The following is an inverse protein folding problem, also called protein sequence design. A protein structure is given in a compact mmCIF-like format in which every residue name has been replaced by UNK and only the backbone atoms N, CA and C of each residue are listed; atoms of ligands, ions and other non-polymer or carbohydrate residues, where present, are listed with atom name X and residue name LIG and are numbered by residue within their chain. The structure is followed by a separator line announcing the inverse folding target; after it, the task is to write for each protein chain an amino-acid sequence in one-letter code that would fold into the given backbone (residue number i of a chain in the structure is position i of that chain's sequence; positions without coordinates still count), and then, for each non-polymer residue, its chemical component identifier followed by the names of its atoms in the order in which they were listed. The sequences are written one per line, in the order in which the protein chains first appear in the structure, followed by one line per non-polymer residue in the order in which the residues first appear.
data_IF_599743218299
#
_entry.id   IF_599743218299
#
_cell.length_a   1.000
_cell.length_b   1.000
_cell.length_c   1.000
_cell.angle_alpha   90.00
_cell.angle_beta   90.00
_cell.angle_gamma   90.00
#
_symmetry.space_group_name_H-M   'P 1'
#
loop_
_entity.id
_entity.type
_entity.pdbx_description
1 polymer ?
#
# COMPACT_ATOMS: atom_id res chain seq x y z
N UNK A 1 -0.54 -7.99 21.80
CA UNK A 1 -2.37 -7.85 22.56
C UNK A 1 -2.20 -6.40 22.62
N UNK A 2 -1.46 -5.61 23.14
CA UNK A 2 -1.62 -4.06 23.27
C UNK A 2 -2.15 -3.40 21.50
N UNK A 3 -1.70 -3.71 20.68
CA UNK A 3 -1.64 -2.89 19.38
C UNK A 3 -3.11 -3.59 19.07
N UNK A 4 -3.34 -4.68 19.42
CA UNK A 4 -4.56 -5.25 18.71
C UNK A 4 -5.89 -4.76 19.86
N UNK A 5 -5.64 -4.34 20.79
CA UNK A 5 -6.43 -3.64 21.54
C UNK A 5 -6.95 -2.19 21.41
N UNK A 6 -5.23 -1.29 21.13
CA UNK A 6 -5.38 -0.51 20.44
C UNK A 6 -6.03 0.15 19.25
N UNK A 7 -6.05 -0.83 18.15
CA UNK A 7 -6.50 -0.86 17.39
C UNK A 7 -8.37 -1.04 17.33
N UNK A 8 -8.66 -2.46 18.10
CA UNK A 8 -10.17 -1.99 18.34
C UNK A 8 -10.94 -0.80 18.76
N UNK A 9 -9.98 0.15 19.56
CA UNK A 9 -10.87 1.34 20.15
C UNK A 9 -10.60 2.29 19.26
N UNK A 10 -9.66 2.43 18.25
CA UNK A 10 -10.07 3.04 17.19
C UNK A 10 -11.07 3.07 16.89
N UNK A 11 -10.89 1.70 16.57
CA UNK A 11 -12.59 0.99 15.69
C UNK A 11 -13.58 1.24 15.86
N UNK A 12 -13.84 1.58 17.31
CA UNK A 12 -14.96 1.47 17.78
C UNK A 12 -15.32 3.06 17.96
N UNK A 13 -14.19 4.10 17.09
CA UNK A 13 -14.91 5.23 17.53
C UNK A 13 -14.97 5.79 15.68
N UNK A 14 -14.28 4.71 15.17
CA UNK A 14 -13.61 4.74 13.48
C UNK A 14 -15.72 4.89 13.07
N UNK A 15 -16.02 3.61 13.28
CA UNK A 15 -17.33 2.92 12.94
C UNK A 15 -18.40 3.89 13.21
N UNK A 16 -18.32 4.48 14.40
CA UNK A 16 -19.14 5.50 14.64
C UNK A 16 -19.21 6.07 14.00
N UNK A 17 -18.24 6.62 12.93
CA UNK A 17 -18.26 8.30 12.31
C UNK A 17 -18.28 7.49 10.51
N UNK A 18 -18.14 6.32 10.39
CA UNK A 18 -18.08 6.07 8.75
C UNK A 18 -16.81 6.22 8.24
N UNK A 19 -15.57 5.87 9.29
CA UNK A 19 -14.52 6.65 8.70
C UNK A 19 -13.99 4.86 8.63
N UNK A 20 -13.14 4.92 7.25
CA UNK A 20 -12.34 4.11 6.62
C UNK A 20 -11.09 4.20 7.65
N UNK A 21 -10.42 3.14 8.31
CA UNK A 21 -8.79 3.00 8.97
C UNK A 21 -8.40 2.14 7.83
N UNK A 22 -7.13 2.00 7.49
CA UNK A 22 -6.21 1.85 6.58
C UNK A 22 -4.67 1.43 7.69
N UNK A 23 -4.36 0.50 7.85
CA UNK A 23 -3.38 -0.09 8.62
C UNK A 23 -2.09 0.07 7.08
N UNK A 24 -0.58 0.74 7.65
CA UNK A 24 0.37 0.69 6.34
C UNK A 24 1.08 0.12 7.28
N UNK A 25 1.06 -0.97 6.77
CA UNK A 25 3.10 -2.21 7.09
C UNK A 25 4.08 -1.81 5.92
N UNK A 26 5.05 -1.68 7.17
CA UNK A 26 6.47 -1.79 6.20
C UNK A 26 7.17 -2.61 7.25
N UNK A 27 8.52 -3.24 5.97
CA UNK A 27 9.48 -4.07 6.83
C UNK A 27 10.45 -4.17 7.86
N UNK A 28 10.44 -4.79 8.55
CA UNK A 28 11.17 -4.41 9.60
C UNK A 28 10.09 -3.31 11.06
N UNK A 29 8.84 -3.48 10.99
CA UNK A 29 8.02 -2.75 11.85
C UNK A 29 7.46 -4.22 12.44
N UNK A 30 6.34 -3.87 13.22
CA UNK A 30 5.19 -5.15 13.81
C UNK A 30 4.62 -6.00 13.06
N UNK A 31 4.03 -5.18 12.13
CA UNK A 31 3.38 -5.91 10.99
C UNK A 31 4.24 -6.08 10.10
N UNK A 32 4.77 -6.65 8.91
CA UNK A 32 5.83 -6.54 8.02
C UNK A 32 5.67 -6.94 6.68
N UNK A 33 4.42 -8.18 6.67
CA UNK A 33 3.97 -8.86 5.57
C UNK A 33 2.64 -9.48 5.60
N UNK A 34 1.96 -9.51 4.71
CA UNK A 34 0.64 -9.41 4.12
C UNK A 34 0.35 -10.49 4.55
N UNK A 35 0.63 -11.76 5.26
CA UNK A 35 0.26 -12.50 6.21
C UNK A 35 -0.36 -12.37 7.48
N UNK A 36 0.83 -11.16 7.80
CA UNK A 36 0.52 -11.16 9.25
C UNK A 36 -0.67 -10.30 10.03
N UNK A 37 -0.61 -8.96 8.45
CA UNK A 37 -1.74 -8.32 8.38
C UNK A 37 -3.29 -8.99 8.10
N UNK A 38 -3.25 -9.86 6.95
CA UNK A 38 -4.32 -10.18 6.46
C UNK A 38 -5.43 -11.29 8.26
N UNK A 39 -3.95 -11.69 9.21
CA UNK A 39 -4.33 -11.97 10.81
C UNK A 39 -5.27 -10.89 11.54
N UNK A 40 -4.56 -10.16 10.93
CA UNK A 40 -4.87 -8.46 11.96
C UNK A 40 -6.43 -8.45 11.16
N UNK A 41 -6.30 -8.45 10.00
CA UNK A 41 -7.39 -8.09 9.25
C UNK A 41 -9.18 -8.57 9.75
N UNK A 42 -8.41 -10.30 9.63
CA UNK A 42 -8.82 -11.50 10.09
C UNK A 42 -9.75 -11.21 11.64
N UNK A 43 -8.72 -10.74 12.75
CA UNK A 43 -9.14 -10.36 14.42
C UNK A 43 -9.80 -9.38 14.69
N UNK A 44 -9.76 -8.27 14.33
CA UNK A 44 -10.48 -6.79 14.09
C UNK A 44 -11.71 -6.80 13.48
N UNK A 45 -12.03 -8.17 12.45
CA UNK A 45 -13.47 -7.78 11.83
C UNK A 45 -14.13 -7.08 11.65
N UNK A 46 -13.69 -5.56 11.06
CA UNK A 46 -14.59 -4.31 10.95
C UNK A 46 -14.66 -4.13 9.51
N UNK A 47 -15.55 -3.92 8.74
CA UNK A 47 -15.46 -3.58 7.34
C UNK A 47 -15.30 -2.32 6.97
N UNK A 48 -14.67 -1.20 8.36
CA UNK A 48 -14.09 -0.15 8.20
C UNK A 48 -11.95 -0.47 8.51
N UNK A 49 -12.30 -1.71 8.32
CA UNK A 49 -10.47 -1.25 8.81
C UNK A 49 -10.09 -2.46 7.52
N UNK A 50 -9.18 -1.64 6.87
CA UNK A 50 -7.96 -2.27 5.88
C UNK A 50 -6.86 -2.36 6.16
N UNK A 51 -6.51 -2.00 4.43
CA UNK A 51 -4.92 -1.57 4.34
C UNK A 51 -4.85 -0.31 3.42
N UNK A 52 -3.60 0.64 3.46
CA UNK A 52 -3.49 1.42 2.71
C UNK A 52 -1.67 0.79 2.43
N UNK A 53 -2.32 0.31 1.27
CA UNK A 53 -1.18 -0.91 0.74
C UNK A 53 -0.25 0.27 0.19
N UNK A 54 1.24 -0.07 0.75
CA UNK A 54 2.63 0.42 -0.13
C UNK A 54 3.13 -0.55 -0.48
N UNK A 55 3.03 -0.41 -2.16
CA UNK A 55 3.46 -1.24 -3.18
C UNK A 55 4.91 -1.79 -3.22
N UNK A 56 5.46 -0.42 -2.91
CA UNK A 56 7.06 -1.13 -2.99
C UNK A 56 7.35 -1.56 -1.44
N UNK A 57 6.71 -1.33 -0.12
CA UNK A 57 6.87 -2.67 0.91
C UNK A 57 6.69 -3.96 0.94
N UNK A 58 5.33 -3.95 -0.22
CA UNK A 58 5.02 -5.20 -0.65
C UNK A 58 6.15 -5.74 -1.32
N UNK A 59 7.00 -5.03 -2.58
CA UNK A 59 7.83 -5.69 -3.17
C UNK A 59 9.08 -5.60 -2.42
N UNK A 60 9.57 -5.07 -1.10
CA UNK A 60 10.43 -5.61 -0.22
C UNK A 60 10.17 -6.75 0.64
N UNK A 61 9.12 -6.83 1.03
CA UNK A 61 8.53 -7.91 1.89
C UNK A 61 8.09 -9.67 1.43
N UNK A 62 7.71 -9.37 0.09
CA UNK A 62 7.21 -10.24 -0.74
C UNK A 62 8.17 -11.15 -1.87
N UNK A 63 7.76 -11.94 -2.51
CA UNK A 63 8.18 -12.82 -3.55
C UNK A 63 7.79 -12.44 -4.81
N UNK A 64 6.25 -11.83 -4.64
CA UNK A 64 5.26 -12.11 -5.34
C UNK A 64 4.22 -10.85 -5.24
N UNK A 65 4.95 -9.70 -5.46
CA UNK A 65 3.82 -8.34 -4.88
C UNK A 65 2.60 -8.51 -5.48
N UNK A 66 1.77 -8.52 -6.45
CA UNK A 66 0.82 -9.04 -6.86
C UNK A 66 -0.50 -10.34 -6.18
N UNK A 67 0.17 -10.89 -5.68
CA UNK A 67 -0.26 -11.86 -4.72
C UNK A 67 -1.03 -11.01 -3.65
N UNK A 68 -0.38 -10.02 -2.73
CA UNK A 68 -0.94 -9.40 -1.76
C UNK A 68 -2.10 -8.59 -2.34
N UNK A 69 -1.85 -7.53 -3.44
CA UNK A 69 -3.26 -7.16 -4.23
C UNK A 69 -4.87 -7.85 -4.26
N UNK A 70 -4.24 -9.35 -4.46
CA UNK A 70 -5.35 -9.98 -4.74
C UNK A 70 -6.07 -10.52 -3.34
N UNK A 71 -5.10 -10.71 -2.17
CA UNK A 71 -5.38 -11.30 -1.26
C UNK A 71 -6.21 -10.02 -0.37
N UNK A 72 -5.54 -8.68 -0.67
CA UNK A 72 -6.91 -7.61 0.23
C UNK A 72 -7.52 -7.15 -0.71
N UNK A 73 -7.67 -7.75 -1.78
CA UNK A 73 -9.21 -6.81 -2.60
C UNK A 73 -10.35 -6.67 -2.28
N UNK A 74 -10.67 -6.37 -1.06
CA UNK A 74 -12.15 -6.66 -0.63
C UNK A 74 -11.79 -5.02 0.67
N UNK A 75 -10.36 -4.83 1.17
CA UNK A 75 -9.96 -4.03 2.08
C UNK A 75 -8.80 -3.28 1.63
N UNK A 76 -8.42 -2.98 0.37
CA UNK A 76 -7.65 -1.80 0.32
C UNK A 76 -8.40 -0.46 0.28
N UNK A 77 -7.69 0.28 0.88
CA UNK A 77 -8.46 1.91 1.11
C UNK A 77 -7.41 2.44 0.22
N UNK A 78 -6.61 2.53 0.16
CA UNK A 78 -5.78 3.51 -0.40
C UNK A 78 -4.41 2.55 -0.93
N UNK A 79 -3.95 3.05 -2.13
CA UNK A 79 -2.27 2.24 -2.55
C UNK A 79 -1.53 3.49 -2.37
N UNK A 80 -0.42 2.87 -1.49
CA UNK A 80 1.05 3.87 -1.49
C UNK A 80 1.77 3.23 -3.12
N UNK A 81 2.50 4.02 -3.94
CA UNK A 81 3.34 3.63 -4.80
C UNK A 81 4.32 4.89 -4.77
N UNK A 82 5.88 3.88 -5.22
CA UNK A 82 6.93 4.20 -5.49
C UNK A 82 7.60 3.20 -6.36
N UNK A 83 8.33 3.24 -7.08
CA UNK A 83 9.36 2.24 -7.18
C UNK A 83 10.67 1.82 -6.12
N UNK A 84 11.11 0.69 -6.42
CA UNK A 84 12.04 0.04 -5.49
C UNK A 84 12.81 -0.83 -6.38
N UNK A 85 14.25 -0.71 -6.38
CA UNK A 85 15.57 -1.02 -6.86
C UNK A 85 16.51 -1.99 -5.59
N UNK A 86 16.49 -3.27 -6.06
CA UNK A 86 17.32 -4.94 -5.45
C UNK A 86 17.05 -4.67 -3.81
N UNK A 87 15.61 -4.50 -4.22
CA UNK A 87 14.68 -4.91 -2.76
C UNK A 87 15.80 -3.56 -1.55
N UNK A 88 15.70 -2.56 -1.97
CA UNK A 88 16.27 -1.33 -1.15
C UNK A 88 15.10 -0.54 -1.01
N UNK A 89 14.60 -0.09 0.26
CA UNK A 89 13.78 0.90 0.85
C UNK A 89 14.14 2.14 0.29
N UNK A 90 14.40 3.05 -1.13
CA UNK A 90 14.67 4.37 -0.96
C UNK A 90 13.51 5.32 -1.53
N UNK A 91 12.20 4.55 -2.01
CA UNK A 91 11.51 4.93 -2.46
C UNK A 91 11.77 5.94 -4.06
N UNK A 92 12.01 5.17 -4.80
CA UNK A 92 12.31 5.66 -6.29
C UNK A 92 11.15 6.43 -6.89
N UNK A 93 11.14 7.43 -7.69
CA UNK A 93 10.33 7.91 -8.83
C UNK A 93 9.96 6.20 -9.62
N UNK A 94 8.55 6.17 -9.86
CA UNK A 94 8.03 4.99 -10.38
C UNK A 94 8.73 4.92 -12.27
N UNK A 95 9.30 4.02 -12.55
CA UNK A 95 10.27 3.52 -13.65
C UNK A 95 11.68 3.54 -13.74
N UNK A 96 12.15 3.77 -12.36
CA UNK A 96 13.53 4.05 -12.27
C UNK A 96 14.27 2.79 -11.28
N UNK A 97 13.20 2.19 -11.24
CA UNK A 97 13.92 0.83 -10.29
C UNK A 97 13.15 -0.67 -11.13
N UNK A 98 12.99 -1.62 -9.85
CA UNK A 98 12.82 -3.21 -10.85
C UNK A 98 11.29 -3.39 -10.89
N UNK A 99 10.41 -2.91 -10.39
CA UNK A 99 9.21 -3.12 -9.58
C UNK A 99 8.21 -3.20 -11.40
N UNK A 100 7.39 -4.34 -11.66
CA UNK A 100 6.91 -4.52 -12.64
C UNK A 100 5.56 -3.85 -12.38
N UNK A 101 5.10 -2.46 -13.09
CA UNK A 101 4.10 -1.87 -13.25
C UNK A 101 3.18 -2.48 -14.16
N UNK A 102 3.35 -2.92 -15.30
CA UNK A 102 2.90 -3.86 -16.21
C UNK A 102 1.69 -4.60 -15.21
N UNK A 103 2.20 -5.49 -14.51
CA UNK A 103 1.49 -6.61 -13.93
C UNK A 103 0.77 -5.78 -12.78
N UNK A 104 1.69 -4.85 -11.75
CA UNK A 104 1.07 -4.17 -10.92
C UNK A 104 -0.95 -3.72 -11.70
N UNK A 105 -0.78 -2.97 -12.44
CA UNK A 105 -1.76 -2.17 -12.96
C UNK A 105 -2.97 -3.35 -13.77
N UNK A 106 -2.52 -4.22 -14.26
CA UNK A 106 -3.08 -5.86 -14.74
C UNK A 106 -4.12 -6.13 -13.39
N UNK A 107 -3.15 -6.30 -12.26
CA UNK A 107 -4.02 -6.96 -11.21
C UNK A 107 -4.72 -6.31 -10.55
N UNK A 108 -4.61 -4.44 -10.62
CA UNK A 108 -5.38 -3.91 -10.46
C UNK A 108 -6.51 -3.25 -11.02
N UNK A 109 -6.92 -3.48 -12.22
CA UNK A 109 -7.88 -3.50 -13.02
C UNK A 109 -9.02 -5.07 -13.27
N UNK A 110 -8.26 -5.97 -12.86
CA UNK A 110 -8.74 -7.63 -12.10
C UNK A 110 -9.68 -7.64 -11.42
N UNK A 111 -8.82 -7.00 -9.92
CA UNK A 111 -9.99 -6.77 -8.96
C UNK A 111 -10.71 -5.83 -9.27
N UNK A 112 -10.66 -4.52 -10.27
CA UNK A 112 -11.83 -3.17 -10.19
C UNK A 112 -11.41 -2.16 -8.97
N UNK A 113 -10.07 -2.53 -8.50
CA UNK A 113 -9.58 -1.52 -7.64
C UNK A 113 -9.83 0.66 -8.50
N UNK A 114 -10.56 1.35 -7.63
CA UNK A 114 -11.57 2.23 -8.45
C UNK A 114 -11.02 3.37 -6.92
N UNK A 115 -10.18 3.32 -6.28
CA UNK A 115 -9.79 4.08 -5.00
C UNK A 115 -8.83 4.91 -5.45
N UNK A 116 -7.87 5.63 -4.97
CA UNK A 116 -6.71 6.32 -4.88
C UNK A 116 -5.49 5.63 -4.78
N UNK A 117 -4.35 6.20 -5.89
CA UNK A 117 -3.31 5.69 -5.90
C UNK A 117 -1.83 6.62 -5.44
N UNK A 118 -1.71 7.06 -4.60
CA UNK A 118 -0.95 7.87 -4.04
C UNK A 118 0.34 7.56 -4.42
N UNK A 119 1.28 8.71 -4.97
CA UNK A 119 2.70 8.63 -5.09
C UNK A 119 3.50 9.02 -3.91
N UNK A 120 4.53 8.12 -3.26
CA UNK A 120 5.06 8.40 -1.94
C UNK A 120 6.71 8.34 -2.27
N UNK A 121 7.36 9.90 -2.42
CA UNK A 121 8.92 10.23 -2.62
C UNK A 121 9.36 11.06 -1.43
N UNK A 122 9.71 10.59 -0.16
CA UNK A 122 10.12 10.68 0.76
C UNK A 122 11.96 11.94 0.40
N UNK A 123 12.37 10.94 -0.31
CA UNK A 123 13.88 11.40 -0.46
C UNK A 123 13.82 12.66 -1.64
N UNK A 124 13.00 12.98 -2.18
CA UNK A 124 13.19 14.28 -3.40
C UNK A 124 12.73 15.40 -2.73
N UNK A 125 12.77 15.52 -1.66
CA UNK A 125 12.57 17.31 -0.89
C UNK A 125 13.05 18.37 -1.92
N UNK A 126 14.24 18.38 -2.48
CA UNK A 126 15.08 19.33 -3.17
C UNK A 126 13.91 19.46 -4.32
N UNK A 127 13.23 18.59 -5.36
CA UNK A 127 12.58 18.98 -6.35
C UNK A 127 11.39 17.94 -6.36
N UNK A 128 10.53 18.70 -5.49
CA UNK A 128 9.46 17.70 -5.38
C UNK A 128 8.11 17.95 -6.75
N UNK A 129 8.18 18.67 -7.17
CA UNK A 129 7.23 19.22 -8.14
C UNK A 129 7.65 17.96 -9.50
N UNK A 130 9.46 18.57 -10.03
CA UNK A 130 9.58 17.46 -10.67
C UNK A 130 10.08 16.06 -10.58
N UNK A 131 9.82 15.64 -9.24
CA UNK A 131 9.65 14.09 -8.92
C UNK A 131 7.85 13.82 -9.32
N UNK A 132 6.85 14.28 -8.83
CA UNK A 132 5.61 14.54 -8.73
C UNK A 132 5.43 14.30 -10.72
N UNK A 133 5.99 15.63 -11.14
CA UNK A 133 5.44 15.39 -13.01
C UNK A 133 6.26 13.98 -13.36
N UNK A 134 7.07 13.44 -13.09
CA UNK A 134 8.18 12.57 -13.63
C UNK A 134 7.11 11.57 -13.28
N UNK A 135 6.74 11.01 -12.18
CA UNK A 135 5.89 9.83 -11.37
C UNK A 135 4.71 9.80 -12.70
N UNK A 136 3.63 10.97 -12.64
CA UNK A 136 2.40 11.57 -13.17
C UNK A 136 2.56 10.59 -14.27
N UNK A 137 3.53 11.09 -15.47
CA UNK A 137 3.73 10.70 -17.01
C UNK A 137 4.92 9.58 -16.66
N UNK A 138 4.80 9.07 -15.99
CA UNK A 138 4.96 7.48 -15.70
C UNK A 138 4.13 6.61 -15.65
N UNK A 139 2.89 6.94 -14.51
CA UNK A 139 2.29 6.07 -14.56
C UNK A 139 1.03 6.16 -15.12
N UNK A 140 0.62 7.47 -15.76
CA UNK A 140 -0.26 7.44 -16.47
C UNK A 140 -0.62 6.96 -18.27
N UNK A 141 0.59 5.98 -18.32
CA UNK A 141 0.96 4.92 -19.50
C UNK A 141 0.10 3.54 -18.72
N UNK A 142 -0.49 3.69 -17.59
CA UNK A 142 -1.29 2.20 -17.44
C UNK A 142 -2.61 2.36 -16.90
N UNK A 143 -3.17 3.65 -16.57
CA UNK A 143 -4.47 4.11 -16.10
C UNK A 143 -5.39 4.32 -17.82
#
# INVERSE_FOLDING_TARGET
KLFIESVKRIMDYAEKKGIKVGLEYEPCLLYENTAEVLGLVNTIKSKYFGVNLDLGHVSISEKDPVQSIRKFKNCIWNIHIEDIKDKKHFHLIPGQGDMDFTKIFKVLREIKYDNFITVELYTYQKQPVSAARKSYDFLNRFI
#
